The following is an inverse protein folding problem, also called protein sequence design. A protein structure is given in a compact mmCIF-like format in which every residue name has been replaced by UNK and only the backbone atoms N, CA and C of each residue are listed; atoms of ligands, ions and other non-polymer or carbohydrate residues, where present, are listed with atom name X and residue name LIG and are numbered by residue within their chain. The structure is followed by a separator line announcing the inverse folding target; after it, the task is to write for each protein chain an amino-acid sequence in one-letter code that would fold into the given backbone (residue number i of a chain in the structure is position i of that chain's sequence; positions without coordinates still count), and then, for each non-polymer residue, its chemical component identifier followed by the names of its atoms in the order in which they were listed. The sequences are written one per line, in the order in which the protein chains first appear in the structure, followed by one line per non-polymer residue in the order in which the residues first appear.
data_IF_379481854830
#
_entry.id   IF_379481854830
#
_cell.length_a   1.000
_cell.length_b   1.000
_cell.length_c   1.000
_cell.angle_alpha   90.00
_cell.angle_beta   90.00
_cell.angle_gamma   90.00
#
_symmetry.space_group_name_H-M   'P 1'
#
loop_
_entity.id
_entity.type
_entity.pdbx_description
1 polymer ?
#
# COMPACT_ATOMS: atom_id res chain seq x y z
N UNK A 1 -66.73 9.85 -32.11
CA UNK A 1 -64.51 9.69 -32.48
C UNK A 1 -64.14 10.11 -30.96
N UNK A 2 -63.86 8.91 -30.45
CA UNK A 2 -63.10 9.27 -29.11
C UNK A 2 -61.27 8.99 -29.58
N UNK A 3 -60.98 9.29 -29.19
CA UNK A 3 -58.77 9.52 -29.63
C UNK A 3 -58.52 9.11 -27.97
N UNK A 4 -57.82 7.77 -27.61
CA UNK A 4 -57.27 7.24 -26.86
C UNK A 4 -56.20 7.99 -26.58
N UNK A 5 -55.81 8.78 -25.70
CA UNK A 5 -54.01 8.97 -25.30
C UNK A 5 -53.57 7.80 -24.97
N UNK A 6 -52.73 7.17 -25.52
CA UNK A 6 -51.77 6.08 -24.48
C UNK A 6 -51.22 6.95 -24.57
N UNK A 7 -51.30 6.67 -22.96
CA UNK A 7 -49.72 7.81 -22.05
C UNK A 7 -48.91 6.35 -21.95
N UNK A 8 -47.64 6.19 -22.27
CA UNK A 8 -46.55 5.52 -22.61
C UNK A 8 -45.77 6.68 -21.50
N UNK A 9 -45.80 5.61 -20.56
CA UNK A 9 -45.06 5.78 -18.82
C UNK A 9 -43.50 5.16 -19.29
N UNK A 10 -42.80 6.03 -19.69
CA UNK A 10 -41.29 5.65 -19.87
C UNK A 10 -40.62 5.61 -18.76
N UNK A 11 -40.51 4.22 -18.01
CA UNK A 11 -40.16 4.00 -16.91
C UNK A 11 -38.70 3.93 -17.14
N UNK A 12 -38.10 5.13 -16.72
CA UNK A 12 -36.57 5.44 -16.70
C UNK A 12 -36.04 4.43 -15.74
N UNK A 13 -35.69 2.90 -16.14
CA UNK A 13 -35.00 2.02 -15.59
C UNK A 13 -33.52 2.45 -14.72
N UNK A 14 -33.90 2.78 -13.51
CA UNK A 14 -32.42 2.55 -12.78
C UNK A 14 -31.65 2.04 -12.84
N UNK A 15 -30.59 2.41 -13.64
CA UNK A 15 -29.17 1.48 -13.86
C UNK A 15 -28.90 1.04 -12.88
N UNK A 16 -28.83 0.36 -12.26
CA UNK A 16 -28.37 -0.34 -11.34
C UNK A 16 -27.26 -0.75 -11.03
N UNK A 17 -26.30 0.34 -9.79
CA UNK A 17 -24.73 0.18 -10.02
C UNK A 17 -24.58 -0.56 -8.91
N UNK A 18 -23.35 -1.09 -8.93
CA UNK A 18 -23.09 -2.01 -8.27
C UNK A 18 -22.45 -1.38 -6.86
N UNK A 19 -23.18 -1.65 -5.79
CA UNK A 19 -22.71 -0.46 -4.75
C UNK A 19 -21.25 -1.22 -3.67
N UNK A 20 -19.74 -0.62 -3.59
CA UNK A 20 -19.09 -1.49 -2.71
C UNK A 20 -18.81 -0.28 -1.70
N UNK A 21 -18.78 -1.16 -0.73
CA UNK A 21 -18.41 -0.66 0.95
C UNK A 21 -17.11 -1.03 1.06
N UNK A 22 -16.19 0.09 1.09
CA UNK A 22 -14.64 0.05 1.79
C UNK A 22 -14.69 -0.13 3.41
N UNK A 23 -14.20 -0.47 3.89
CA UNK A 23 -13.53 -0.80 5.23
C UNK A 23 -12.26 -0.63 6.03
N UNK A 24 -11.85 -0.38 6.44
CA UNK A 24 -10.49 -0.72 7.59
C UNK A 24 -9.23 0.04 6.98
N UNK A 25 -9.34 1.48 5.64
CA UNK A 25 -8.97 2.55 5.45
C UNK A 25 -9.07 3.44 6.71
N UNK A 26 -8.35 4.44 6.89
CA UNK A 26 -8.89 5.20 7.82
C UNK A 26 -9.63 6.73 7.33
N UNK A 27 -9.79 6.53 5.69
CA UNK A 27 -10.75 6.58 4.98
C UNK A 27 -9.66 7.81 3.99
N UNK A 28 -10.38 8.81 2.84
CA UNK A 28 -10.03 9.61 2.49
C UNK A 28 -10.49 11.20 2.25
N UNK A 29 -9.59 12.36 1.64
CA UNK A 29 -8.77 12.17 1.31
C UNK A 29 -7.41 11.12 2.16
N UNK A 30 -6.52 10.71 1.37
CA UNK A 30 -5.74 10.47 2.38
C UNK A 30 -3.96 10.96 2.78
N UNK A 31 -3.74 11.02 3.71
CA UNK A 31 -2.58 11.51 4.60
C UNK A 31 -1.36 10.54 4.49
N UNK A 32 -1.65 9.82 4.71
CA UNK A 32 -0.60 8.32 4.75
C UNK A 32 -1.05 7.17 5.13
N UNK A 33 -0.50 6.24 4.30
CA UNK A 33 -0.55 4.87 5.02
C UNK A 33 -1.28 3.86 3.52
N UNK A 34 -0.56 2.67 3.32
CA UNK A 34 -0.87 2.46 2.40
C UNK A 34 -2.34 1.98 1.68
N UNK A 35 -3.07 1.39 2.91
CA UNK A 35 -4.76 1.22 2.50
C UNK A 35 -5.66 2.84 2.06
N UNK A 36 -5.07 3.87 2.83
CA UNK A 36 -5.40 4.98 2.45
C UNK A 36 -5.12 5.57 1.17
N UNK A 37 -3.98 5.24 1.07
CA UNK A 37 -3.20 5.91 -0.84
C UNK A 37 -4.07 4.77 -1.71
N UNK A 38 -4.18 3.24 -1.42
CA UNK A 38 -5.06 2.11 -2.23
C UNK A 38 -6.52 3.01 -2.64
N UNK A 39 -7.31 3.08 -1.76
CA UNK A 39 -8.59 3.85 -1.62
C UNK A 39 -8.64 4.99 -2.15
N UNK A 40 -7.62 5.78 -2.13
CA UNK A 40 -7.67 6.98 -2.82
C UNK A 40 -7.34 7.10 -4.26
N UNK A 41 -6.57 5.53 -4.60
CA UNK A 41 -6.40 5.86 -6.24
C UNK A 41 -7.33 4.97 -6.70
N UNK A 42 -8.20 4.10 -5.79
CA UNK A 42 -9.16 3.31 -6.75
C UNK A 42 -10.44 3.95 -7.08
N UNK A 43 -10.65 5.09 -6.11
CA UNK A 43 -11.69 6.35 -6.46
C UNK A 43 -11.26 6.89 -7.73
N UNK A 44 -9.96 7.38 -7.81
CA UNK A 44 -9.74 8.58 -8.81
C UNK A 44 -9.45 7.91 -9.73
N UNK A 45 -9.00 6.70 -9.80
CA UNK A 45 -8.84 6.29 -11.31
C UNK A 45 -10.07 5.05 -12.18
N UNK A 46 -11.02 5.27 -11.30
CA UNK A 46 -12.25 4.73 -11.33
C UNK A 46 -13.24 4.99 -12.88
N UNK A 47 -13.09 3.96 -13.86
CA UNK A 47 -13.49 4.55 -15.02
C UNK A 47 -14.83 3.58 -14.98
N UNK A 48 -15.45 2.63 -14.84
CA UNK A 48 -16.66 1.87 -14.76
C UNK A 48 -17.47 3.01 -13.87
N UNK A 49 -18.68 3.84 -14.26
CA UNK A 49 -19.21 4.87 -13.81
C UNK A 49 -20.93 3.47 -13.50
N UNK A 50 -20.95 2.11 -13.73
CA UNK A 50 -21.71 1.03 -13.19
C UNK A 50 -21.54 0.99 -11.53
N UNK A 51 -20.62 1.13 -10.81
CA UNK A 51 -19.83 1.13 -9.51
C UNK A 51 -19.98 2.71 -8.79
N UNK A 52 -20.60 2.29 -7.63
CA UNK A 52 -20.39 3.03 -6.68
C UNK A 52 -19.68 2.52 -5.63
N UNK A 53 -19.03 3.13 -5.07
CA UNK A 53 -18.07 3.62 -4.14
C UNK A 53 -18.61 4.09 -2.84
N UNK A 54 -18.36 3.84 -1.56
CA UNK A 54 -18.76 4.36 -0.35
C UNK A 54 -17.51 3.71 0.61
N UNK A 55 -17.01 4.85 0.96
CA UNK A 55 -15.85 4.85 1.53
C UNK A 55 -16.09 5.27 3.27
N UNK A 56 -15.53 4.25 4.21
CA UNK A 56 -15.55 4.56 5.79
C UNK A 56 -14.37 5.34 5.88
N UNK A 57 -14.59 6.19 6.41
CA UNK A 57 -13.69 7.77 7.04
C UNK A 57 -13.31 7.72 8.87
N UNK A 58 -12.51 7.63 9.30
CA UNK A 58 -12.08 8.12 10.42
C UNK A 58 -12.55 9.50 10.84
N UNK A 59 -13.56 10.12 11.29
CA UNK A 59 -13.79 11.72 11.47
C UNK A 59 -12.28 12.31 11.72
N UNK A 60 -11.40 11.73 12.68
CA UNK A 60 -10.47 12.70 12.96
C UNK A 60 -9.63 13.14 11.61
N UNK A 61 -8.92 11.84 10.76
CA UNK A 61 -8.79 11.89 9.88
C UNK A 61 -9.05 12.87 8.12
N UNK A 62 -10.07 12.95 8.33
CA UNK A 62 -11.60 13.75 7.35
C UNK A 62 -11.03 14.83 8.37
N UNK A 63 -11.66 15.22 9.37
CA UNK A 63 -10.66 16.69 10.31
C UNK A 63 -9.62 17.51 9.77
N UNK A 64 -8.84 16.73 9.57
CA UNK A 64 -7.31 16.85 8.86
C UNK A 64 -7.32 17.73 7.74
N UNK A 65 -8.39 17.60 6.83
CA UNK A 65 -8.33 17.95 5.65
C UNK A 65 -9.76 19.47 5.65
N UNK A 66 -10.05 19.37 6.67
CA UNK A 66 -11.18 20.63 7.03
C UNK A 66 -12.73 20.39 6.93
N UNK A 67 -12.68 18.53 6.85
CA UNK A 67 -14.25 17.86 6.46
C UNK A 67 -14.77 17.61 8.02
N UNK A 68 -16.07 18.36 7.85
CA UNK A 68 -16.46 18.27 9.38
C UNK A 68 -17.85 17.38 9.41
N UNK A 69 -18.55 16.93 7.93
CA UNK A 69 -20.08 16.63 7.26
C UNK A 69 -19.77 15.13 7.60
N UNK A 70 -20.83 14.71 8.19
CA UNK A 70 -20.99 13.29 8.84
C UNK A 70 -20.71 11.93 7.28
N UNK A 71 -21.89 12.85 6.08
CA UNK A 71 -21.47 12.16 4.81
C UNK A 71 -20.42 13.64 3.89
N UNK A 72 -19.68 12.92 2.74
CA UNK A 72 -19.41 13.90 1.64
C UNK A 72 -18.58 12.92 0.75
N UNK A 73 -18.63 13.88 -0.66
CA UNK A 73 -18.23 13.25 -1.68
C UNK A 73 -16.66 13.22 -1.99
N UNK A 74 -15.93 12.75 -2.51
CA UNK A 74 -14.74 12.92 -2.78
C UNK A 74 -13.99 11.83 -4.04
N UNK A 75 -13.48 12.36 -5.31
CA UNK A 75 -13.79 11.33 -6.26
C UNK A 75 -14.64 10.81 -6.36
N UNK A 76 -15.89 11.20 -6.58
CA UNK A 76 -16.84 10.54 -6.90
C UNK A 76 -17.74 9.39 -5.95
N UNK A 77 -16.95 9.16 -4.79
CA UNK A 77 -17.20 8.52 -3.45
C UNK A 77 -18.05 8.85 -2.83
N UNK A 78 -19.10 8.23 -1.84
CA UNK A 78 -19.86 8.84 -0.71
C UNK A 78 -18.77 8.03 0.10
N UNK A 79 -18.15 9.48 1.09
CA UNK A 79 -17.12 9.09 2.18
C UNK A 79 -18.19 9.14 3.52
N UNK A 80 -18.23 8.05 4.62
CA UNK A 80 -19.06 8.63 5.90
C UNK A 80 -18.61 8.24 6.79
N UNK A 81 -18.58 8.98 7.57
CA UNK A 81 -17.57 9.50 8.69
C UNK A 81 -17.80 8.70 9.89
N UNK A 82 -16.94 7.90 10.87
CA UNK A 82 -17.21 7.11 12.16
C UNK A 82 -16.32 7.56 12.91
N UNK A 83 -16.81 7.78 13.78
CA UNK A 83 -16.58 8.47 15.61
C UNK A 83 -16.33 7.16 16.14
N UNK A 84 -14.72 7.08 16.97
CA UNK A 84 -14.37 5.85 17.72
C UNK A 84 -13.53 6.99 18.95
N UNK A 85 -13.95 6.19 20.13
CA UNK A 85 -12.77 6.54 21.44
C UNK A 85 -12.11 6.67 20.90
N UNK A 86 -10.70 7.24 21.81
CA UNK A 86 -9.57 6.66 21.97
C UNK A 86 -9.09 5.76 23.04
N UNK A 87 -9.53 4.39 22.52
CA UNK A 87 -9.56 3.22 23.91
C UNK A 87 -7.69 2.54 23.35
N UNK A 88 -6.86 3.24 22.51
CA UNK A 88 -5.70 2.84 22.53
C UNK A 88 -5.46 1.30 21.50
N UNK A 89 -4.56 0.50 21.45
CA UNK A 89 -4.85 -0.12 20.75
C UNK A 89 -6.25 -0.98 20.01
N UNK A 90 -6.99 -0.95 20.38
CA UNK A 90 -8.54 -1.53 20.31
C UNK A 90 -8.83 -0.88 19.60
N UNK A 91 -8.46 0.55 19.30
CA UNK A 91 -9.60 1.65 18.65
C UNK A 91 -9.69 1.32 17.03
N UNK A 92 -8.93 0.62 16.40
CA UNK A 92 -8.78 -0.15 15.20
C UNK A 92 -9.96 -0.86 14.90
N UNK A 93 -9.91 -2.08 15.42
CA UNK A 93 -11.34 -2.96 16.22
C UNK A 93 -12.47 -2.32 15.83
N UNK A 94 -12.17 -1.73 16.92
CA UNK A 94 -13.84 -0.87 17.34
C UNK A 94 -14.23 0.36 16.01
N UNK A 95 -12.94 0.89 15.51
CA UNK A 95 -13.71 1.67 13.90
C UNK A 95 -14.08 0.33 13.12
N UNK A 96 -13.87 -0.35 12.54
CA UNK A 96 -13.92 -1.40 11.66
C UNK A 96 -15.19 -1.95 11.94
N UNK A 97 -15.94 -2.36 13.26
CA UNK A 97 -17.06 -3.14 13.82
C UNK A 97 -18.04 -1.97 13.44
N UNK A 98 -17.48 -0.71 14.15
CA UNK A 98 -18.50 0.63 13.64
C UNK A 98 -18.78 0.67 12.09
N UNK A 99 -17.49 1.09 11.35
CA UNK A 99 -17.61 1.24 9.92
C UNK A 99 -18.48 0.34 9.17
N UNK A 100 -18.56 -0.99 9.70
CA UNK A 100 -18.88 -2.22 8.69
C UNK A 100 -20.74 -2.20 8.75
N UNK A 101 -20.84 -1.89 10.27
CA UNK A 101 -22.62 -1.68 10.60
C UNK A 101 -23.56 -0.53 10.32
N UNK A 102 -22.29 0.70 10.05
CA UNK A 102 -23.03 1.82 9.29
C UNK A 102 -23.09 1.37 7.83
N UNK A 103 -22.26 0.51 7.44
CA UNK A 103 -21.88 0.37 5.65
C UNK A 103 -23.84 -0.41 5.97
N UNK A 104 -23.58 -1.21 6.27
CA UNK A 104 -24.97 -2.36 6.13
C UNK A 104 -26.24 -1.68 6.30
N UNK A 105 -26.30 -0.95 7.30
CA UNK A 105 -27.22 0.31 7.64
C UNK A 105 -27.26 1.24 6.07
N UNK A 106 -26.77 1.60 5.75
CA UNK A 106 -26.61 2.75 4.48
C UNK A 106 -26.59 1.36 3.13
N UNK A 107 -26.37 0.63 3.30
CA UNK A 107 -27.06 -0.29 1.54
C UNK A 107 -28.16 -0.75 2.09
N UNK A 108 -28.65 -0.87 3.41
CA UNK A 108 -30.73 -0.94 3.63
C UNK A 108 -31.33 0.42 3.25
N UNK A 109 -30.82 1.44 3.52
CA UNK A 109 -31.43 2.30 3.65
C UNK A 109 -31.39 3.09 1.95
N UNK A 110 -30.36 2.64 1.31
CA UNK A 110 -30.31 2.82 -0.53
C UNK A 110 -30.92 1.47 -1.23
N UNK A 111 -31.34 0.98 -0.33
CA UNK A 111 -32.15 -0.79 -0.89
C UNK A 111 -30.67 -1.31 -1.78
N UNK A 112 -29.65 -1.28 -2.06
CA UNK A 112 -28.76 -1.95 -2.50
C UNK A 112 -28.99 -3.29 -3.11
N UNK A 113 -28.95 -3.06 -4.22
CA UNK A 113 -28.76 -4.68 -4.57
C UNK A 113 -27.44 -5.66 -4.73
N UNK A 114 -27.74 -7.14 -4.12
CA UNK A 114 -25.96 -7.58 -4.21
C UNK A 114 -24.99 -6.49 -3.54
N UNK A 115 -24.75 -5.53 -2.64
CA UNK A 115 -23.54 -5.45 -2.17
C UNK A 115 -22.56 -5.52 -1.63
N UNK A 116 -21.46 -4.90 -2.16
CA UNK A 116 -20.46 -5.76 -1.77
C UNK A 116 -19.32 -5.08 -0.44
N UNK A 117 -19.12 -5.26 0.11
CA UNK A 117 -18.19 -5.12 1.71
C UNK A 117 -16.83 -5.79 1.44
N UNK A 118 -16.00 -4.99 0.87
CA UNK A 118 -14.65 -4.86 0.87
C UNK A 118 -14.10 -4.43 1.98
N UNK A 119 -13.22 -5.62 3.22
CA UNK A 119 -12.88 -5.39 4.41
C UNK A 119 -11.53 -5.20 4.42
N UNK A 120 -10.60 -4.40 4.28
CA UNK A 120 -9.03 -3.94 4.74
C UNK A 120 -8.66 -4.50 5.77
N UNK A 121 -7.72 -5.66 5.66
CA UNK A 121 -6.95 -6.31 6.64
C UNK A 121 -8.27 -7.08 7.97
N UNK A 122 -7.76 -8.08 8.52
CA UNK A 122 -8.12 -9.10 8.89
C UNK A 122 -8.08 -8.68 10.77
N UNK A 123 -8.79 -7.62 11.51
CA UNK A 123 -8.41 -6.79 12.53
C UNK A 123 -9.96 -7.20 13.26
N UNK A 124 -11.06 -7.73 12.64
CA UNK A 124 -12.57 -8.05 13.41
C UNK A 124 -12.64 -9.79 13.17
N UNK A 125 -11.87 -10.48 12.94
CA UNK A 125 -12.29 -11.89 12.78
C UNK A 125 -12.77 -12.23 14.17
N UNK A 126 -13.11 -12.30 15.20
CA UNK A 126 -13.77 -12.79 16.56
C UNK A 126 -15.19 -12.18 16.25
N UNK A 127 -15.73 -11.26 15.28
CA UNK A 127 -16.77 -10.51 14.94
C UNK A 127 -16.99 -11.15 13.90
N UNK A 128 -16.60 -11.46 13.00
CA UNK A 128 -17.03 -11.56 11.74
C UNK A 128 -17.87 -12.55 10.83
N UNK A 129 -17.94 -13.81 11.90
CA UNK A 129 -19.70 -14.82 11.66
C UNK A 129 -20.62 -14.06 11.81
N UNK A 130 -20.67 -12.97 12.40
CA UNK A 130 -22.19 -12.49 12.96
C UNK A 130 -22.08 -11.36 11.85
N UNK A 131 -21.36 -10.53 11.70
CA UNK A 131 -21.12 -9.39 10.30
C UNK A 131 -21.73 -10.09 9.34
N UNK A 132 -20.74 -11.85 8.77
CA UNK A 132 -21.01 -12.07 7.43
C UNK A 132 -22.69 -12.30 7.36
N UNK A 133 -23.54 -12.79 8.51
CA UNK A 133 -24.64 -13.01 8.82
C UNK A 133 -25.43 -12.18 8.10
N UNK A 134 -25.00 -10.74 9.09
CA UNK A 134 -25.80 -9.99 8.77
C UNK A 134 -25.42 -9.27 7.10
N UNK A 135 -24.45 -9.26 6.20
CA UNK A 135 -24.23 -8.96 4.82
C UNK A 135 -25.10 -9.80 4.19
N UNK A 136 -25.00 -11.05 4.39
CA UNK A 136 -25.90 -12.34 3.71
C UNK A 136 -27.47 -11.99 3.56
N UNK A 137 -27.65 -11.80 4.88
CA UNK A 137 -29.43 -11.28 5.35
C UNK A 137 -29.69 -9.89 4.41
N UNK A 138 -29.05 -9.48 3.90
CA UNK A 138 -29.41 -8.54 2.60
C UNK A 138 -28.49 -8.57 1.35
N UNK A 139 -28.51 -10.35 1.13
CA UNK A 139 -27.97 -10.63 -0.45
C UNK A 139 -26.43 -9.82 -1.09
N UNK A 140 -25.68 -9.66 0.62
CA UNK A 140 -24.48 -9.02 0.36
C UNK A 140 -23.43 -9.89 0.30
N UNK A 141 -22.51 -9.43 -0.73
CA UNK A 141 -20.86 -10.20 -0.79
C UNK A 141 -19.80 -9.89 -0.15
N UNK A 142 -19.18 -10.79 0.70
CA UNK A 142 -18.35 -9.80 2.02
C UNK A 142 -16.56 -10.58 1.14
N UNK A 143 -15.94 -9.18 0.55
CA UNK A 143 -14.80 -9.66 0.54
C UNK A 143 -13.53 -9.01 1.53
N UNK A 144 -12.54 -9.52 1.34
CA UNK A 144 -11.08 -9.19 2.67
C UNK A 144 -9.60 -9.38 1.90
N UNK A 145 -9.66 -8.34 2.01
CA UNK A 145 -7.54 -7.95 2.14
C UNK A 145 -6.94 -8.53 3.22
N UNK A 146 -6.65 -9.90 3.05
CA UNK A 146 -5.98 -10.38 3.92
C UNK A 146 -4.63 -9.42 4.53
N UNK A 147 -4.13 -8.26 4.10
CA UNK A 147 -2.98 -7.79 4.57
C UNK A 147 -1.45 -8.74 4.27
N UNK A 148 -0.52 -8.29 4.59
CA UNK A 148 0.65 -9.67 4.50
C UNK A 148 0.89 -9.62 6.27
N UNK A 149 0.62 -11.15 6.73
CA UNK A 149 1.34 -11.46 8.08
C UNK A 149 1.60 -10.95 9.14
N UNK A 150 1.05 -9.71 9.34
CA UNK A 150 0.39 -8.83 10.28
C UNK A 150 1.15 -9.38 11.73
N UNK A 151 0.78 -10.33 12.01
CA UNK A 151 1.23 -11.08 13.07
C UNK A 151 2.70 -11.30 13.44
N UNK A 152 3.87 -11.39 12.10
CA UNK A 152 5.10 -11.52 12.16
C UNK A 152 5.71 -10.25 12.31
N UNK A 153 4.77 -8.87 12.88
CA UNK A 153 5.50 -7.68 12.37
C UNK A 153 6.09 -7.47 14.19
N UNK A 154 7.67 -7.30 14.01
CA UNK A 154 8.12 -7.25 15.38
C UNK A 154 7.50 -5.73 16.06
N UNK A 155 6.51 -4.92 15.67
CA UNK A 155 6.05 -3.91 16.30
C UNK A 155 5.06 -4.52 17.17
N UNK A 156 4.59 -5.50 16.83
CA UNK A 156 3.53 -6.06 18.38
C UNK A 156 4.19 -7.08 19.27
N UNK A 157 3.90 -7.48 20.41
CA UNK A 157 3.97 -8.07 21.23
C UNK A 157 3.12 -9.46 21.50
N UNK A 158 3.76 -10.69 21.74
CA UNK A 158 3.50 -11.53 21.64
C UNK A 158 1.94 -12.32 21.73
N UNK A 159 0.87 -11.50 22.73
CA UNK A 159 -0.24 -11.89 22.94
C UNK A 159 -1.14 -10.92 21.55
N UNK A 160 -0.55 -10.03 20.99
CA UNK A 160 -1.26 -9.37 20.25
C UNK A 160 -1.06 -9.91 18.89
N UNK A 161 0.12 -10.12 18.65
CA UNK A 161 1.02 -11.52 17.42
C UNK A 161 -0.12 -12.85 17.29
N UNK A 162 -0.40 -13.03 18.59
CA UNK A 162 -1.86 -14.00 18.42
C UNK A 162 -3.17 -13.61 18.49
N UNK A 163 -3.41 -13.17 18.73
CA UNK A 163 -4.71 -11.98 18.33
C UNK A 163 -4.56 -12.03 17.25
N UNK A 164 -3.81 -11.32 16.20
CA UNK A 164 -3.62 -11.45 14.92
C UNK A 164 -4.13 -12.40 13.98
N UNK A 165 -3.31 -13.59 14.11
CA UNK A 165 -3.25 -15.10 13.89
C UNK A 165 -4.27 -15.68 13.76
N UNK A 166 -5.02 -14.87 15.05
CA UNK A 166 -6.15 -15.97 15.38
C UNK A 166 -7.88 -15.02 14.66
N UNK A 167 -7.13 -13.67 14.53
CA UNK A 167 -8.36 -12.85 13.47
C UNK A 167 -8.10 -13.35 11.94
N UNK A 168 -7.47 -13.28 11.80
CA UNK A 168 -6.86 -13.81 10.21
C UNK A 168 -7.54 -15.12 10.01
N UNK A 169 -7.33 -15.91 10.73
CA UNK A 169 -8.20 -17.33 10.59
C UNK A 169 -9.34 -17.13 10.26
N UNK A 170 -10.15 -16.62 11.26
CA UNK A 170 -11.23 -16.35 11.27
C UNK A 170 -11.69 -15.23 10.09
N UNK A 171 -11.11 -14.11 9.41
CA UNK A 171 -11.41 -13.77 8.50
C UNK A 171 -11.74 -14.66 7.38
N UNK A 172 -10.65 -15.26 7.11
CA UNK A 172 -10.09 -15.82 6.15
C UNK A 172 -11.35 -17.45 5.80
N UNK A 173 -11.91 -18.05 7.02
CA UNK A 173 -12.61 -19.07 7.33
C UNK A 173 -13.97 -18.37 6.46
N UNK A 174 -14.37 -17.11 7.22
CA UNK A 174 -15.93 -16.34 6.78
C UNK A 174 -15.98 -15.37 5.24
N UNK A 175 -14.59 -14.96 4.73
CA UNK A 175 -14.58 -14.23 3.18
C UNK A 175 -15.42 -15.34 2.61
N UNK A 176 -16.28 -14.29 1.27
CA UNK A 176 -16.26 -15.47 -0.05
C UNK A 176 -15.27 -15.57 -1.08
N UNK A 177 -14.81 -14.20 -0.69
CA UNK A 177 -13.35 -13.92 -1.81
C UNK A 177 -12.02 -13.34 -0.69
N UNK A 178 -10.79 -14.18 -0.93
CA UNK A 178 -10.06 -12.76 -0.44
C UNK A 178 -9.17 -12.29 -1.67
N UNK A 179 -8.54 -11.16 -1.79
CA UNK A 179 -8.63 -10.28 -2.47
C UNK A 179 -6.67 -9.76 -2.08
N UNK A 180 -5.84 -10.87 -2.50
CA UNK A 180 -4.41 -10.87 -1.81
C UNK A 180 -3.40 -9.93 -3.33
N UNK A 181 -3.08 -8.60 -2.39
CA UNK A 181 -2.04 -7.93 -2.96
C UNK A 181 -0.68 -8.59 -3.62
N UNK A 182 -0.38 -9.98 -3.29
CA UNK A 182 0.90 -10.46 -3.95
C UNK A 182 0.36 -12.26 -3.78
N UNK A 183 1.16 -12.56 -4.49
CA UNK A 183 1.26 -14.20 -5.00
C UNK A 183 1.57 -14.82 -4.22
N UNK A 184 2.87 -14.53 -3.27
CA UNK A 184 2.91 -14.81 -2.35
C UNK A 184 2.18 -15.23 -0.79
N UNK A 185 1.34 -13.88 -0.80
CA UNK A 185 0.54 -14.08 -0.04
C UNK A 185 -0.83 -15.02 -0.37
N UNK A 186 -1.63 -14.85 -1.57
CA UNK A 186 -2.43 -15.80 -1.96
C UNK A 186 -2.06 -17.28 -1.96
N UNK A 187 -0.77 -17.93 -2.12
CA UNK A 187 -0.59 -19.14 -1.95
C UNK A 187 -0.08 -19.32 -0.48
N UNK A 188 0.08 -18.53 0.28
CA UNK A 188 0.11 -18.68 1.95
C UNK A 188 -1.27 -19.01 2.41
N UNK A 189 -2.36 -17.87 1.77
CA UNK A 189 -3.87 -18.22 2.26
C UNK A 189 -3.96 -19.38 2.09
N UNK A 190 -3.63 -19.88 0.73
CA UNK A 190 -4.40 -21.17 -0.23
C UNK A 190 -3.88 -22.60 0.73
N UNK A 191 -2.39 -22.18 1.48
CA UNK A 191 -1.74 -23.39 1.87
C UNK A 191 -2.08 -23.76 3.80
N UNK A 192 -1.62 -22.35 4.49
CA UNK A 192 -1.88 -22.53 5.77
C UNK A 192 -3.85 -22.78 6.06
N UNK A 193 -4.37 -22.27 5.15
CA UNK A 193 -5.73 -22.46 5.30
C UNK A 193 -6.38 -23.65 4.74
N UNK A 194 -5.83 -24.57 3.89
CA UNK A 194 -6.45 -25.11 2.76
C UNK A 194 -7.98 -25.43 3.29
N UNK A 195 -7.95 -26.10 5.30
CA UNK A 195 -8.90 -26.47 5.65
C UNK A 195 -10.00 -26.01 5.15
N UNK A 196 -10.20 -24.59 4.96
CA UNK A 196 -11.25 -23.75 4.73
C UNK A 196 -11.82 -23.73 3.27
N UNK A 197 -10.95 -24.25 2.28
CA UNK A 197 -10.48 -24.03 0.69
C UNK A 197 -11.26 -22.71 0.67
N UNK A 198 -10.22 -22.14 0.87
CA UNK A 198 -10.60 -20.18 0.64
C UNK A 198 -10.70 -20.23 -0.59
N UNK A 199 -11.82 -18.88 -1.40
CA UNK A 199 -11.47 -18.77 -2.08
C UNK A 199 -10.33 -17.48 -2.43
N UNK A 200 -9.58 -17.55 -3.38
CA UNK A 200 -8.91 -16.01 -3.45
C UNK A 200 -8.61 -15.74 -4.77
N UNK A 201 -8.32 -14.26 -4.87
CA UNK A 201 -7.70 -13.60 -6.33
C UNK A 201 -6.55 -12.67 -5.99
N UNK A 202 -5.66 -12.72 -7.15
CA UNK A 202 -4.42 -11.87 -6.88
C UNK A 202 -4.79 -10.34 -7.33
N UNK A 203 -4.63 -9.28 -7.05
CA UNK A 203 -4.47 -8.19 -7.43
C UNK A 203 -3.56 -7.64 -6.63
N UNK A 204 -2.66 -6.71 -6.84
CA UNK A 204 -1.56 -6.13 -6.49
C UNK A 204 -1.92 -4.81 -6.22
N UNK A 205 -0.73 -3.89 -5.36
CA UNK A 205 -1.03 -2.61 -5.70
C UNK A 205 -0.49 -2.00 -6.89
N UNK A 206 -0.84 -0.62 -6.97
CA UNK A 206 -0.32 0.44 -8.68
C UNK A 206 0.72 1.67 -7.82
N UNK A 207 1.41 1.80 -8.84
CA UNK A 207 2.44 2.91 -9.09
C UNK A 207 2.17 4.10 -9.45
N UNK A 208 2.55 5.43 -9.41
CA UNK A 208 2.61 5.66 -10.78
C UNK A 208 3.47 6.33 -11.41
N UNK A 209 3.31 6.18 -12.66
CA UNK A 209 4.72 6.39 -13.74
C UNK A 209 5.11 7.18 -14.37
N UNK A 210 4.47 8.52 -14.31
CA UNK A 210 4.39 9.72 -14.26
C UNK A 210 5.45 10.29 -13.69
N UNK A 211 6.83 10.53 -14.54
CA UNK A 211 8.02 11.35 -13.76
C UNK A 211 7.51 12.35 -13.12
N UNK A 212 8.92 13.12 -12.00
CA UNK A 212 8.46 14.53 -11.85
C UNK A 212 8.14 15.45 -12.56
N UNK A 213 7.46 16.31 -12.49
CA UNK A 213 7.43 17.85 -12.75
C UNK A 213 8.83 18.80 -12.91
N UNK A 214 9.09 18.55 -11.79
CA UNK A 214 10.50 19.45 -10.78
C UNK A 214 11.93 19.16 -11.77
N UNK A 215 13.02 20.26 -11.71
CA UNK A 215 13.63 20.16 -12.38
C UNK A 215 14.91 20.93 -11.60
N UNK A 216 15.98 20.27 -12.13
CA UNK A 216 17.41 20.93 -11.16
C UNK A 216 17.01 22.22 -10.85
N UNK A 217 16.98 22.92 -11.33
CA UNK A 217 16.57 24.88 -11.38
C UNK A 217 15.83 24.76 -10.24
N UNK A 218 14.75 23.99 -10.45
CA UNK A 218 13.64 24.52 -8.96
C UNK A 218 14.41 24.78 -7.86
N UNK A 219 14.02 25.65 -7.02
CA UNK A 219 14.39 26.54 -5.02
C UNK A 219 14.63 25.15 -4.53
N UNK A 220 13.09 24.38 -4.91
CA UNK A 220 13.10 23.36 -2.97
C UNK A 220 13.79 21.92 -3.88
N UNK A 221 14.43 21.83 -5.03
CA UNK A 221 15.12 20.50 -5.46
C UNK A 221 16.93 21.18 -4.84
N UNK A 222 17.12 22.39 -4.97
CA UNK A 222 18.60 22.75 -4.99
C UNK A 222 18.60 22.89 -3.09
N UNK A 223 17.54 23.36 -2.73
CA UNK A 223 17.41 23.24 -1.43
C UNK A 223 17.94 22.21 -1.04
N UNK A 224 17.09 21.30 -1.05
CA UNK A 224 17.25 19.99 -0.16
C UNK A 224 18.55 19.29 -0.55
N UNK A 225 18.72 19.36 -1.87
CA UNK A 225 20.12 19.03 -2.24
C UNK A 225 21.46 19.64 -1.55
N UNK A 226 21.28 20.83 -1.49
CA UNK A 226 22.18 21.91 -0.45
C UNK A 226 22.27 21.29 0.82
N UNK A 227 21.13 21.15 1.83
CA UNK A 227 20.99 20.99 2.76
C UNK A 227 21.10 19.44 2.96
N UNK A 228 20.88 19.11 2.20
CA UNK A 228 21.19 17.54 2.78
C UNK A 228 22.63 17.08 2.41
N UNK A 229 23.67 18.18 1.91
CA UNK A 229 25.32 17.71 1.38
C UNK A 229 24.93 16.43 0.26
N UNK A 230 24.19 16.20 -0.43
CA UNK A 230 24.04 15.19 -1.47
C UNK A 230 23.87 15.87 -2.80
N UNK A 231 24.41 14.81 -3.73
CA UNK A 231 24.60 15.12 -5.38
C UNK A 231 23.66 14.19 -5.79
N UNK A 232 23.29 14.88 -6.90
CA UNK A 232 22.14 13.97 -8.18
C UNK A 232 23.02 12.50 -8.74
N UNK A 233 22.29 11.32 -8.75
CA UNK A 233 23.62 10.31 -8.87
C UNK A 233 24.77 10.23 -8.39
N UNK A 234 24.68 10.89 -6.83
CA UNK A 234 25.82 10.61 -5.40
C UNK A 234 25.54 9.74 -4.51
N UNK A 235 24.14 8.92 -4.55
CA UNK A 235 23.48 8.23 -3.31
C UNK A 235 22.81 6.74 -4.44
N UNK A 236 23.03 6.10 -3.30
CA UNK A 236 21.91 5.06 -3.05
C UNK A 236 21.06 5.67 -1.79
N UNK A 237 20.02 5.24 -2.14
CA UNK A 237 18.27 5.70 -2.04
C UNK A 237 17.96 4.42 -0.78
N UNK A 238 17.05 4.73 0.22
CA UNK A 238 15.65 4.03 0.80
C UNK A 238 15.26 4.84 1.36
N UNK A 239 13.79 4.50 0.93
CA UNK A 239 12.73 5.00 1.54
C UNK A 239 11.87 3.98 1.91
N UNK A 240 11.64 4.47 3.54
CA UNK A 240 10.82 3.26 3.94
C UNK A 240 10.56 3.70 5.35
N UNK A 241 9.50 3.19 6.11
CA UNK A 241 9.35 2.92 8.38
C UNK A 241 10.90 2.81 8.97
N UNK A 242 10.94 3.58 9.78
CA UNK A 242 11.99 3.34 10.54
C UNK A 242 11.60 1.76 11.48
N UNK A 243 11.48 0.82 11.06
CA UNK A 243 11.44 -0.62 11.71
C UNK A 243 12.37 -1.61 11.20
N UNK A 244 12.83 -2.75 12.08
CA UNK A 244 13.45 -3.53 12.23
C UNK A 244 13.33 -4.48 10.78
N UNK A 245 12.28 -5.07 10.34
CA UNK A 245 11.77 -5.74 9.12
C UNK A 245 12.23 -5.06 7.68
N UNK A 246 12.39 -3.56 7.95
CA UNK A 246 13.45 -3.02 6.55
C UNK A 246 14.78 -3.56 6.56
N UNK A 247 15.68 -3.68 7.54
CA UNK A 247 17.01 -4.54 7.39
C UNK A 247 17.95 -3.70 7.61
N UNK A 248 17.32 -2.30 8.03
CA UNK A 248 18.80 -1.00 8.44
C UNK A 248 19.57 -1.58 8.55
N UNK A 249 19.73 -2.39 9.95
CA UNK A 249 21.14 -2.53 10.31
C UNK A 249 21.91 -3.41 9.10
N UNK A 250 21.36 -4.07 8.76
CA UNK A 250 22.54 -5.06 7.43
C UNK A 250 22.71 -4.06 6.06
N UNK A 251 21.73 -3.24 5.87
CA UNK A 251 21.92 -2.08 4.75
C UNK A 251 23.42 -1.52 5.00
N UNK A 252 23.04 -0.70 6.61
CA UNK A 252 24.06 0.17 6.61
C UNK A 252 26.09 -0.63 6.85
N UNK A 253 25.65 -1.61 7.97
CA UNK A 253 26.83 -2.47 8.07
C UNK A 253 27.56 -2.99 6.46
N UNK A 254 26.81 -3.60 6.11
CA UNK A 254 27.28 -3.70 4.50
C UNK A 254 27.80 -2.62 3.38
N UNK A 255 27.37 -1.46 3.75
CA UNK A 255 27.43 -0.17 2.94
C UNK A 255 28.55 0.58 3.25
N UNK A 256 28.69 0.61 5.12
CA UNK A 256 29.98 0.84 5.64
C UNK A 256 31.32 0.62 5.30
N UNK A 257 31.25 -1.01 4.84
CA UNK A 257 31.90 -2.29 4.76
C UNK A 257 32.83 -1.73 3.05
N UNK A 258 31.95 -1.40 2.67
CA UNK A 258 31.80 -1.24 0.63
C UNK A 258 32.91 -0.13 0.49
N UNK A 259 33.68 -0.04 -0.60
CA UNK A 259 34.69 1.25 -0.75
C UNK A 259 33.84 2.39 -1.48
N UNK A 260 32.74 2.31 -1.41
CA UNK A 260 31.75 3.22 -2.45
C UNK A 260 32.29 4.96 -1.88
N UNK A 261 32.01 5.76 -2.76
CA UNK A 261 32.34 7.03 -2.45
C UNK A 261 30.81 7.67 -2.43
N UNK A 262 30.01 7.28 -2.72
CA UNK A 262 29.14 8.08 -3.08
C UNK A 262 28.18 8.08 -1.10
N UNK A 263 27.05 8.95 -1.67
CA UNK A 263 26.11 9.00 0.19
C UNK A 263 25.48 7.44 0.16
N UNK A 264 25.08 7.08 1.22
CA UNK A 264 24.00 6.22 2.01
C UNK A 264 22.56 7.22 2.54
N UNK A 265 21.82 7.70 1.63
CA UNK A 265 20.48 8.44 1.83
C UNK A 265 19.27 7.87 2.61
N UNK A 266 18.81 7.98 3.46
CA UNK A 266 17.47 7.14 4.30
C UNK A 266 17.06 8.53 4.65
N UNK A 267 15.82 8.50 3.76
CA UNK A 267 14.03 8.87 3.57
C UNK A 267 13.22 8.13 4.93
N UNK A 268 13.38 8.18 5.98
CA UNK A 268 12.43 7.70 7.21
C UNK A 268 12.64 8.53 7.94
N UNK A 269 11.19 8.32 8.56
CA UNK A 269 10.90 8.87 10.28
C UNK A 269 11.86 7.97 11.34
N UNK A 270 13.08 8.85 11.69
CA UNK A 270 13.75 8.39 12.68
C UNK A 270 12.97 8.62 13.78
N UNK A 271 13.10 7.89 14.58
CA UNK A 271 12.44 7.69 16.03
C UNK A 271 13.27 7.59 17.15
N UNK A 272 14.49 7.93 17.72
CA UNK A 272 14.84 7.82 19.19
C UNK A 272 14.25 6.89 20.37
N UNK A 273 14.72 5.73 19.68
CA UNK A 273 13.97 5.21 20.42
C UNK A 273 14.77 3.11 20.77
N UNK A 274 14.69 2.43 21.31
CA UNK A 274 15.60 1.16 21.64
C UNK A 274 15.90 0.40 20.05
N UNK A 275 15.29 0.88 18.78
CA UNK A 275 15.79 0.22 17.45
C UNK A 275 17.16 1.06 17.06
N UNK A 276 16.81 2.49 17.81
CA UNK A 276 17.74 3.47 17.21
C UNK A 276 18.85 3.40 17.23
N UNK A 277 18.72 3.21 19.11
CA UNK A 277 20.08 2.66 20.07
C UNK A 277 20.97 1.38 19.85
N UNK A 278 20.32 0.84 19.32
CA UNK A 278 20.62 -0.50 18.81
C UNK A 278 21.61 -0.70 17.75
N UNK A 279 20.93 0.34 16.43
CA UNK A 279 21.29 0.33 14.93
C UNK A 279 22.68 1.30 15.74
N UNK A 280 22.45 2.26 16.12
CA UNK A 280 23.88 3.04 16.35
C UNK A 280 24.94 2.25 16.76
N UNK A 281 24.64 0.95 17.94
CA UNK A 281 25.55 0.47 18.30
C UNK A 281 26.30 -0.92 17.57
N UNK A 282 25.35 -1.11 16.85
CA UNK A 282 25.70 -2.16 15.94
C UNK A 282 26.58 -2.13 15.08
N UNK A 283 26.48 -0.82 14.47
CA UNK A 283 26.97 -0.26 12.86
C UNK A 283 27.47 0.95 12.94
N UNK A 284 27.89 1.82 14.26
CA UNK A 284 28.31 2.86 14.55
C UNK A 284 27.71 3.79 13.06
N UNK A 285 26.95 4.16 12.28
CA UNK A 285 26.93 5.07 11.62
C UNK A 285 27.15 6.08 11.52
N UNK A 286 27.06 6.61 12.59
CA UNK A 286 27.59 8.12 12.77
C UNK A 286 28.66 8.95 12.94
N UNK A 287 29.55 7.60 13.01
CA UNK A 287 30.85 7.98 12.56
C UNK A 287 31.72 8.14 10.79
N UNK A 288 30.19 7.57 9.74
CA UNK A 288 30.62 7.47 8.71
C UNK A 288 30.14 8.56 7.77
N UNK A 289 30.42 9.45 7.45
CA UNK A 289 29.78 10.80 6.70
C UNK A 289 29.00 10.72 5.62
N UNK A 290 29.33 9.35 4.87
CA UNK A 290 28.63 8.75 4.01
C UNK A 290 27.11 8.65 4.07
N UNK A 291 26.38 8.09 5.54
CA UNK A 291 25.37 7.29 5.70
C UNK A 291 24.41 8.59 6.24
N UNK A 292 23.45 9.30 5.66
CA UNK A 292 22.68 10.55 5.82
C UNK A 292 21.22 10.17 6.29
N UNK A 293 20.56 10.22 7.37
CA UNK A 293 19.57 10.77 7.95
C UNK A 293 19.03 11.59 7.74
N UNK A 294 18.24 11.84 6.27
CA UNK A 294 17.80 13.08 5.56
C UNK A 294 16.38 13.51 6.12
N UNK A 295 15.33 12.72 6.94
CA UNK A 295 14.57 12.74 7.68
C UNK A 295 13.26 12.41 6.52
N UNK A 296 12.20 12.76 6.42
CA UNK A 296 10.65 12.22 5.66
C UNK A 296 10.87 13.37 5.09
N UNK A 297 10.11 13.07 3.23
CA UNK A 297 9.77 14.12 2.50
C UNK A 297 8.34 13.43 2.09
N UNK A 298 7.66 14.73 1.79
CA UNK A 298 6.20 14.80 2.06
C UNK A 298 5.39 15.14 0.66
N UNK A 299 6.90 16.08 -0.03
CA UNK A 299 6.35 16.62 -1.25
C UNK A 299 6.80 15.62 -2.49
N UNK A 300 5.51 14.94 -2.94
CA UNK A 300 5.52 13.60 -3.65
C UNK A 300 6.58 14.01 -4.85
N UNK A 301 6.32 15.43 -5.34
CA UNK A 301 6.99 15.37 -6.37
C UNK A 301 8.39 15.51 -6.51
N UNK A 302 9.06 16.17 -5.28
CA UNK A 302 10.30 16.45 -4.98
C UNK A 302 10.75 14.66 -4.47
N UNK A 303 9.87 13.79 -3.83
CA UNK A 303 10.24 12.62 -3.36
C UNK A 303 10.21 11.88 -5.13
N UNK A 304 9.34 12.12 -5.64
CA UNK A 304 10.14 11.13 -6.98
C UNK A 304 11.53 11.87 -7.83
N UNK A 305 11.60 13.09 -7.42
CA UNK A 305 12.85 13.51 -8.13
C UNK A 305 13.91 12.93 -8.02
N UNK A 306 14.16 12.86 -6.24
CA UNK A 306 15.18 12.31 -5.88
C UNK A 306 15.54 10.74 -6.22
N UNK A 307 14.02 10.18 -6.26
CA UNK A 307 14.24 8.97 -6.80
C UNK A 307 14.55 8.96 -8.20
N UNK A 308 14.25 9.15 -9.08
CA UNK A 308 14.98 9.71 -10.10
C UNK A 308 16.29 10.21 -10.52
N UNK A 309 16.77 10.20 -9.34
CA UNK A 309 17.99 11.41 -9.81
C UNK A 309 19.09 10.20 -8.23
N UNK A 310 18.58 9.10 -7.89
CA UNK A 310 19.30 8.29 -6.95
C UNK A 310 20.43 7.55 -8.45
N UNK A 311 21.80 6.70 -7.56
CA UNK A 311 22.33 5.96 -8.39
C UNK A 311 21.75 4.57 -8.35
N UNK A 312 21.20 4.20 -7.50
CA UNK A 312 20.33 3.09 -7.20
C UNK A 312 19.85 3.26 -5.99
N UNK A 313 18.54 2.33 -5.53
CA UNK A 313 17.77 1.96 -4.64
C UNK A 313 18.18 0.90 -3.71
N UNK A 314 18.12 0.95 -2.25
CA UNK A 314 17.82 -0.44 -1.77
C UNK A 314 16.87 -0.56 -1.32
N UNK A 315 16.45 -1.74 -1.28
CA UNK A 315 14.91 -2.48 -0.67
C UNK A 315 15.58 -3.39 -0.14
N UNK A 316 15.32 -3.17 1.87
CA UNK A 316 15.23 -4.36 2.33
C UNK A 316 14.16 -5.07 3.16
N UNK A 317 13.07 -4.68 2.13
CA UNK A 317 11.67 -5.07 3.24
C UNK A 317 11.67 -6.98 3.36
N UNK A 318 11.04 -7.25 4.49
CA UNK A 318 11.24 -9.13 4.78
C UNK A 318 10.07 -9.57 5.04
N UNK A 319 8.84 -8.59 5.50
CA UNK A 319 7.90 -8.92 6.05
C UNK A 319 6.49 -8.25 4.92
N UNK A 320 5.66 -9.04 4.59
CA UNK A 320 4.41 -8.31 3.56
C UNK A 320 4.05 -9.27 2.35
N UNK A 321 3.31 -8.04 1.83
CA UNK A 321 2.48 -8.35 0.29
C UNK A 321 3.47 -7.21 -0.79
N UNK A 322 2.94 -6.82 -1.80
CA UNK A 322 3.03 -5.98 -2.46
C UNK A 322 3.71 -4.27 -1.95
N UNK A 323 4.55 -3.82 -1.57
CA UNK A 323 5.56 -2.70 -1.28
C UNK A 323 5.28 -2.01 -1.99
N UNK A 324 4.38 -0.69 -1.70
CA UNK A 324 4.61 0.55 -2.73
C UNK A 324 5.66 1.28 -2.93
N UNK A 325 6.62 1.43 -1.72
CA UNK A 325 7.36 2.04 -1.94
C UNK A 325 8.55 0.83 -3.35
N UNK A 326 8.77 0.07 -3.04
CA UNK A 326 9.21 -0.53 -4.05
C UNK A 326 8.48 -0.64 -5.35
N UNK A 327 7.56 -0.37 -5.54
CA UNK A 327 6.68 0.09 -7.25
C UNK A 327 7.56 1.18 -7.42
N UNK A 328 7.07 2.31 -6.73
CA UNK A 328 7.59 3.41 -6.97
C UNK A 328 8.67 3.75 -7.08
N UNK A 329 10.15 2.82 -6.74
CA UNK A 329 11.83 2.86 -6.85
C UNK A 329 11.98 2.14 -8.10
N UNK A 330 10.73 1.28 -8.64
CA UNK A 330 11.42 0.09 -9.76
C UNK A 330 10.75 1.04 -10.83
N UNK A 331 9.86 2.42 -10.91
CA UNK A 331 9.04 3.13 -12.09
C UNK A 331 10.19 4.03 -11.84
N UNK A 332 10.93 4.65 -11.20
CA UNK A 332 11.68 5.96 -11.01
C UNK A 332 13.39 5.90 -11.51
N UNK A 333 13.49 4.70 -10.60
CA UNK A 333 15.40 4.36 -10.16
C UNK A 333 15.91 3.64 -11.16
N UNK A 334 16.87 3.95 -11.76
CA UNK A 334 17.25 2.59 -13.13
C UNK A 334 18.27 1.78 -12.70
N UNK A 335 18.61 1.35 -11.19
CA UNK A 335 19.00 0.20 -10.31
C UNK A 335 18.41 -0.05 -8.97
N UNK A 336 18.27 -0.86 -8.99
CA UNK A 336 17.35 -1.35 -7.93
C UNK A 336 17.91 -2.62 -7.58
N UNK A 337 18.26 -2.46 -6.24
CA UNK A 337 18.79 -3.72 -5.72
C UNK A 337 18.12 -4.33 -4.43
N UNK A 338 16.91 -5.22 -4.49
CA UNK A 338 16.34 -6.19 -3.74
C UNK A 338 16.79 -6.87 -2.52
N UNK A 339 16.10 -6.76 -1.35
CA UNK A 339 16.81 -8.56 -0.42
C UNK A 339 16.05 -9.54 -1.22
N UNK A 340 16.32 -10.64 -1.11
CA UNK A 340 16.69 -11.92 -1.71
C UNK A 340 15.16 -12.41 -0.86
N UNK A 341 14.23 -12.08 -1.41
CA UNK A 341 13.10 -12.84 -0.56
C UNK A 341 11.83 -12.88 -1.78
N UNK A 342 10.79 -14.04 -1.94
CA UNK A 342 10.05 -14.48 -2.84
C UNK A 342 9.06 -12.82 -3.42
N UNK A 343 8.71 -12.21 -2.24
CA UNK A 343 7.87 -11.13 -2.70
C UNK A 343 8.34 -10.14 -3.75
N UNK A 344 10.08 -9.49 -3.51
CA UNK A 344 10.55 -8.48 -4.18
C UNK A 344 11.10 -9.59 -5.33
N UNK A 345 11.43 -11.08 -5.33
CA UNK A 345 11.17 -11.01 -7.00
C UNK A 345 10.01 -10.97 -7.35
N UNK A 346 8.96 -11.45 -7.07
CA UNK A 346 7.27 -11.33 -7.58
C UNK A 346 7.28 -10.37 -8.26
N UNK A 347 8.25 -9.22 -7.60
CA UNK A 347 7.70 -7.64 -8.28
C UNK A 347 8.53 -7.25 -9.32
N UNK A 348 10.09 -7.27 -8.56
CA UNK A 348 11.20 -6.78 -9.32
C UNK A 348 11.53 -7.83 -10.77
N UNK A 349 11.38 -9.35 -10.61
CA UNK A 349 11.66 -9.89 -11.96
C UNK A 349 13.33 -9.59 -12.66
N UNK A 350 13.58 -9.85 -13.59
CA UNK A 350 14.87 -9.79 -14.08
C UNK A 350 15.05 -7.81 -14.24
N UNK A 351 13.98 -7.49 -13.77
CA UNK A 351 14.49 -5.79 -13.82
C UNK A 351 15.50 -4.89 -12.50
N UNK A 352 15.71 -5.97 -11.71
CA UNK A 352 16.56 -6.10 -10.25
C UNK A 352 17.56 -6.53 -9.58
N UNK A 353 18.44 -6.33 -9.61
CA UNK A 353 19.68 -7.36 -8.84
C UNK A 353 19.60 -7.75 -7.39
N UNK A 354 19.34 -8.57 -6.80
CA UNK A 354 19.25 -9.48 -5.48
C UNK A 354 20.43 -10.21 -4.70
N UNK A 355 19.92 -9.27 -3.64
CA UNK A 355 21.50 -9.18 -2.42
C UNK A 355 20.63 -9.90 -1.25
N UNK A 356 21.81 -11.02 -0.69
CA UNK A 356 21.67 -11.68 0.21
C UNK A 356 22.23 -10.89 1.66
N UNK A 357 22.37 -10.94 2.90
CA UNK A 357 22.16 -10.03 4.30
C UNK A 357 23.48 -9.81 4.42
N UNK A 358 24.86 -10.54 3.43
CA UNK A 358 26.37 -11.00 4.00
C UNK A 358 27.11 -10.43 2.34
N UNK A 359 26.22 -10.16 1.67
CA UNK A 359 26.77 -10.29 0.28
C UNK A 359 26.82 -8.65 -0.44
N UNK A 360 25.59 -7.66 0.20
CA UNK A 360 25.77 -6.29 -0.22
C UNK A 360 26.60 -5.33 -0.47
N UNK A 361 27.45 -5.46 0.57
CA UNK A 361 29.02 -4.81 -0.11
C UNK A 361 29.50 -5.53 -0.95
N UNK A 362 29.84 -6.46 -1.91
CA UNK A 362 30.45 -7.15 -2.65
C UNK A 362 28.88 -6.53 -4.23
N UNK A 363 28.20 -6.37 -3.81
CA UNK A 363 26.63 -5.64 -4.68
C UNK A 363 27.32 -4.40 -5.14
N UNK A 364 27.33 -3.66 -3.61
CA UNK A 364 27.53 -2.21 -3.86
C UNK A 364 28.90 -2.22 -5.26
N UNK A 365 30.12 -2.49 -4.80
CA UNK A 365 31.16 -2.19 -5.73
C UNK A 365 30.97 -2.70 -7.55
N UNK A 366 30.48 -4.03 -6.98
CA UNK A 366 29.90 -4.67 -8.49
C UNK A 366 29.41 -3.70 -9.64
N UNK A 367 27.88 -3.09 -8.96
CA UNK A 367 26.90 -2.08 -9.17
C UNK A 367 27.83 -1.12 -9.94
N UNK A 368 28.90 -0.70 -9.47
CA UNK A 368 29.88 1.12 -9.38
C UNK A 368 30.16 0.45 -10.98
N UNK A 369 30.14 -0.80 -11.06
CA UNK A 369 31.33 -1.25 -12.55
C UNK A 369 30.45 -1.28 -13.35
N UNK A 370 29.28 -1.20 -13.36
CA UNK A 370 28.30 -1.34 -14.54
C UNK A 370 28.53 -0.45 -16.10
N UNK A 371 28.27 -1.12 -16.66
CA UNK A 371 28.33 0.08 -17.88
C UNK A 371 27.08 0.54 -18.13
N UNK A 372 26.71 1.69 -19.06
CA UNK A 372 25.39 2.20 -19.35
C UNK A 372 24.91 1.05 -20.33
N UNK A 373 25.01 0.66 -21.01
CA UNK A 373 24.31 -0.42 -21.78
C UNK A 373 23.02 -1.58 -20.93
N UNK A 374 24.48 -2.02 -19.77
CA UNK A 374 23.94 -2.79 -18.44
C UNK A 374 22.70 -1.83 -17.81
N UNK A 375 23.04 -0.98 -17.31
CA UNK A 375 22.39 0.09 -16.28
C UNK A 375 20.79 0.17 -16.92
N UNK A 376 20.85 0.32 -18.36
CA UNK A 376 20.06 1.04 -19.49
C UNK A 376 18.80 -0.40 -19.51
N UNK A 377 19.49 -1.97 -19.70
CA UNK A 377 18.72 -2.93 -19.67
C UNK A 377 17.49 -3.15 -18.66
N UNK A 378 18.41 -2.45 -17.03
CA UNK A 378 17.66 -3.02 -15.97
C UNK A 378 16.42 -2.44 -15.90
N UNK A 379 17.28 -0.75 -16.40
CA UNK A 379 15.67 0.51 -16.50
C UNK A 379 15.01 -0.09 -17.02
N UNK A 380 14.86 -0.43 -18.57
CA UNK A 380 14.34 -1.23 -19.79
C UNK A 380 13.33 -1.70 -18.77
N UNK A 381 13.89 -3.17 -18.17
CA UNK A 381 13.45 -4.31 -18.15
C UNK A 381 12.29 -4.00 -16.52
N UNK A 382 12.84 -3.24 -15.52
CA UNK A 382 11.87 -2.73 -14.92
C UNK A 382 10.82 -2.08 -14.82
N UNK A 383 10.73 -0.90 -15.72
CA UNK A 383 9.95 -0.21 -16.40
C UNK A 383 8.80 -0.79 -17.06
N UNK A 384 9.31 -1.96 -18.14
CA UNK A 384 8.39 -2.49 -18.84
C UNK A 384 7.40 -3.42 -17.46
N UNK A 385 8.16 -4.40 -16.87
CA UNK A 385 7.74 -4.86 -15.34
C UNK A 385 6.04 -4.06 -14.75
N UNK A 386 6.56 -2.63 -14.58
CA UNK A 386 5.37 -1.88 -13.95
C UNK A 386 4.66 -1.39 -14.69
N UNK A 387 5.17 -1.18 -16.05
CA UNK A 387 4.11 -0.76 -16.67
C UNK A 387 2.87 -1.90 -17.37
N UNK A 388 3.29 -3.05 -17.38
CA UNK A 388 2.79 -3.89 -17.81
C UNK A 388 1.82 -4.63 -16.70
N UNK A 389 1.89 -3.74 -15.63
CA UNK A 389 1.30 -5.23 -14.16
C UNK A 389 1.16 -4.05 -12.84
N UNK A 390 1.89 -2.90 -13.08
CA UNK A 390 1.35 -2.39 -11.57
C UNK A 390 1.19 -0.73 -11.95
N UNK A 391 0.62 -0.60 -12.88
CA UNK A 391 -0.10 1.10 -12.74
C UNK A 391 -1.42 0.88 -12.82
N UNK A 392 -1.79 2.22 -11.50
CA UNK A 392 -3.19 2.41 -10.97
C UNK A 392 -4.20 1.78 -12.05
N UNK A 393 -3.98 2.22 -13.27
CA UNK A 393 -5.39 2.22 -14.40
C UNK A 393 -5.10 0.31 -14.83
N UNK A 394 -4.29 0.08 -14.69
CA UNK A 394 -4.31 -1.22 -15.00
C UNK A 394 -5.14 -2.15 -13.44
N UNK A 395 -4.38 -1.58 -12.27
CA UNK A 395 -5.34 -2.21 -10.94
C UNK A 395 -6.34 -1.76 -10.77
N UNK A 396 -6.83 -0.40 -11.35
CA UNK A 396 -8.31 -0.23 -10.66
C UNK A 396 -8.88 -0.55 -11.84
N UNK A 397 -8.75 -1.19 -13.00
CA UNK A 397 -9.37 -1.83 -14.19
C UNK A 397 -9.53 -3.36 -13.44
N UNK A 398 -8.93 -3.86 -13.02
CA UNK A 398 -8.62 -5.19 -12.24
C UNK A 398 -9.48 -5.08 -11.23
N UNK A 399 -9.63 -4.68 -10.42
CA UNK A 399 -10.39 -4.29 -9.06
C UNK A 399 -12.49 -4.16 -9.78
N UNK A 400 -12.50 -3.34 -10.84
CA UNK A 400 -13.58 -2.79 -11.22
C UNK A 400 -13.87 -4.26 -12.34
N UNK A 401 -13.61 -5.43 -12.68
CA UNK A 401 -13.69 -6.33 -13.19
C UNK A 401 -14.36 -7.43 -12.42
N UNK A 402 -13.23 -7.50 -10.89
CA UNK A 402 -14.07 -7.96 -10.07
C UNK A 402 -15.16 -7.62 -9.45
N UNK A 403 -15.65 -6.16 -9.26
CA UNK A 403 -16.70 -6.39 -8.60
C UNK A 403 -17.98 -6.30 -9.27
N UNK A 404 -17.85 -6.39 -10.74
CA UNK A 404 -18.65 -6.64 -11.64
C UNK A 404 -18.89 -8.40 -12.15
N UNK A 405 -18.35 -8.83 -11.86
CA UNK A 405 -18.74 -10.05 -11.89
C UNK A 405 -19.43 -10.62 -10.90
#
# INVERSE_FOLDING_TARGET
MERSKICSSIVFGREMKQSVYIIGSKGIPAKYGGFETFVEKLTEYQKDSNIKYYVACMRENSAKSGIKDDQFEYNGAVCFNIDVPNIGPARAIAYDIAAVNKAIKLAKENKDEAPIFYILACRIGPFISKIKKKIQDIGGTLLVNPDGHEWLRAKWSLPVRKYWKYSEKLMVKHADLLVCDSKNIEKYIQEDYKQYQPKTTYIAYGTDTTPSILKAEDAKVRDWYQEKGVSENGYYLVVGRFVPENNYEVMIREFIKSKSKKDFVLITNVEQNKFYDQLLQDTGFDKDPRVKFVGTVYDQELLKYIRENAFAYFHGHEVGGTNPSLLEALAATKLNLLLDVGFNHEVGEDGAIYWKKDELARIIEEVEGFDQATVADLDFKSSQRILSAFTWEKIVSDYEEMFTK
#
